data_IF_390538229240
#
_entry.id   IF_390538229240
#
_cell.length_a   1.000
_cell.length_b   1.000
_cell.length_c   1.000
_cell.angle_alpha   90.00
_cell.angle_beta   90.00
_cell.angle_gamma   90.00
#
_symmetry.space_group_name_H-M   'P 1'
#
loop_
_entity.id
_entity.type
_entity.pdbx_description
1 polymer ?
#
# COMPACT_ATOMS: atom_id res chain seq x y z
N UNK A 1 12.25 -1.13 -9.81
CA UNK A 1 12.64 -0.10 -9.34
C UNK A 1 11.73 0.10 -8.10
N UNK A 2 12.24 -0.56 -7.08
CA UNK A 2 11.75 -0.49 -5.65
C UNK A 2 10.94 0.92 -4.79
N UNK A 3 10.05 1.44 -5.26
CA UNK A 3 9.23 2.19 -4.80
C UNK A 3 9.13 2.48 -3.18
N UNK A 4 9.55 3.63 -2.56
CA UNK A 4 9.37 3.84 -1.08
C UNK A 4 8.35 4.38 -0.68
N UNK A 5 7.30 4.19 0.25
CA UNK A 5 6.14 4.62 0.58
C UNK A 5 6.49 5.69 1.42
N UNK A 6 6.02 7.15 0.97
CA UNK A 6 5.97 8.01 2.32
C UNK A 6 4.64 8.39 2.84
N UNK A 7 3.23 8.23 1.81
CA UNK A 7 2.14 8.38 2.10
C UNK A 7 1.39 7.46 1.31
N UNK A 8 0.06 7.37 2.00
CA UNK A 8 -0.70 6.65 1.26
C UNK A 8 -2.17 6.90 1.78
N UNK A 9 -2.98 7.04 0.45
CA UNK A 9 -4.44 7.36 0.93
C UNK A 9 -5.11 6.04 -0.26
N UNK A 10 -6.56 5.99 0.38
CA UNK A 10 -6.87 4.98 0.23
C UNK A 10 -8.80 5.12 -0.79
N UNK A 11 -9.38 4.97 -1.67
CA UNK A 11 -10.65 5.10 -1.53
C UNK A 11 -11.20 4.02 -2.35
N UNK A 12 -12.60 3.57 -1.65
CA UNK A 12 -13.63 2.02 -2.24
C UNK A 12 -13.95 2.43 -3.19
N UNK A 13 -13.92 1.91 -4.58
CA UNK A 13 -14.71 2.51 -5.86
C UNK A 13 -15.68 1.25 -5.85
N UNK A 14 -16.84 1.38 -5.50
CA UNK A 14 -18.28 1.00 -5.44
C UNK A 14 -18.98 1.05 -6.75
N UNK A 15 -19.79 0.26 -7.05
CA UNK A 15 -20.99 -0.04 -7.78
C UNK A 15 -22.26 -0.41 -7.13
N UNK A 16 -23.09 0.48 -6.75
CA UNK A 16 -24.42 0.46 -5.74
C UNK A 16 -23.49 0.39 -4.58
N UNK A 17 -24.26 -0.77 -4.05
CA UNK A 17 -23.63 -1.78 -3.02
C UNK A 17 -22.48 -2.88 -2.92
N UNK A 18 -22.21 -3.16 -4.37
CA UNK A 18 -21.14 -3.89 -4.49
C UNK A 18 -19.68 -3.13 -4.69
N UNK A 19 -19.33 -3.81 -3.56
CA UNK A 19 -16.88 -3.67 -3.92
C UNK A 19 -16.64 -4.10 -5.67
N UNK A 20 -16.35 -2.86 -5.95
CA UNK A 20 -15.37 -3.28 -7.23
C UNK A 20 -13.80 -3.52 -7.24
N UNK A 21 -13.10 -2.31 -6.71
CA UNK A 21 -12.24 -1.92 -6.21
C UNK A 21 -11.59 -0.70 -5.41
N UNK A 22 -10.16 -1.59 -5.13
CA UNK A 22 -9.42 -0.25 -3.64
C UNK A 22 -8.56 0.68 -4.87
N UNK A 23 -8.97 1.85 -4.88
CA UNK A 23 -8.03 3.00 -5.09
C UNK A 23 -6.76 2.83 -4.38
N UNK A 24 -5.73 2.47 -4.73
CA UNK A 24 -4.85 2.74 -3.49
C UNK A 24 -3.36 4.07 -4.40
N UNK A 25 -3.44 5.18 -3.96
CA UNK A 25 -2.84 6.82 -3.82
C UNK A 25 -1.48 6.39 -3.12
N UNK A 26 -0.63 6.13 -3.58
CA UNK A 26 0.95 6.18 -3.23
C UNK A 26 1.98 7.79 -3.39
N UNK A 27 2.33 8.04 -2.29
CA UNK A 27 3.01 9.27 -2.73
C UNK A 27 4.78 8.46 -2.34
N UNK A 28 5.14 8.80 -3.21
CA UNK A 28 7.25 8.00 -3.95
C UNK A 28 7.68 9.41 -3.35
N UNK A 29 9.02 8.68 -3.06
CA UNK A 29 10.13 9.71 -2.96
C UNK A 29 10.12 10.77 -3.74
N UNK A 30 10.67 11.97 -3.79
CA UNK A 30 10.01 13.40 -4.57
C UNK A 30 8.88 13.89 -5.10
N UNK A 31 8.01 13.79 -4.42
CA UNK A 31 6.77 13.58 -4.75
C UNK A 31 5.78 13.27 -5.83
N UNK A 32 6.56 12.29 -6.34
CA UNK A 32 5.71 11.19 -7.41
C UNK A 32 4.28 10.65 -6.69
N UNK A 33 3.20 10.67 -6.99
CA UNK A 33 2.56 10.24 -6.79
C UNK A 33 1.96 9.12 -7.71
N UNK A 34 1.11 8.02 -7.73
CA UNK A 34 1.18 7.03 -8.28
C UNK A 34 -0.48 6.36 -7.86
N UNK A 35 -1.34 6.23 -8.54
CA UNK A 35 -2.62 5.70 -8.53
C UNK A 35 -2.78 4.31 -9.16
N UNK A 36 -2.97 3.16 -7.74
CA UNK A 36 -3.26 1.76 -8.36
C UNK A 36 -4.90 1.43 -7.96
N UNK A 37 -5.03 0.36 -8.57
CA UNK A 37 -6.57 -0.24 -8.28
C UNK A 37 -6.51 -1.57 -7.95
N UNK A 38 -6.96 -2.14 -6.92
CA UNK A 38 -6.89 -3.39 -6.58
C UNK A 38 -8.12 -4.29 -6.68
N UNK A 39 -8.14 -5.07 -7.13
CA UNK A 39 -9.21 -6.06 -7.06
C UNK A 39 -9.62 -6.41 -5.28
N UNK A 40 -10.73 -7.34 -5.04
CA UNK A 40 -10.90 -8.03 -4.12
C UNK A 40 -9.43 -9.37 -3.89
N UNK A 41 -8.84 -9.93 -4.74
CA UNK A 41 -7.96 -10.99 -4.59
C UNK A 41 -6.41 -10.01 -4.34
N UNK A 42 -6.37 -9.00 -5.00
CA UNK A 42 -4.82 -8.78 -4.42
C UNK A 42 -5.16 -7.98 -3.31
N UNK A 43 -6.53 -7.18 -3.06
CA UNK A 43 -6.41 -6.42 -1.78
C UNK A 43 -6.30 -7.57 -0.67
N UNK A 44 -7.04 -8.95 -0.59
CA UNK A 44 -6.85 -9.71 0.34
C UNK A 44 -5.41 -10.09 0.56
N UNK A 45 -4.73 -10.58 -0.54
CA UNK A 45 -3.38 -10.66 -0.58
C UNK A 45 -2.29 -9.75 -0.05
N UNK A 46 -2.75 -8.93 -0.12
CA UNK A 46 -1.91 -7.31 0.90
C UNK A 46 -2.65 -7.57 2.11
N UNK A 47 -3.36 -7.45 2.74
CA UNK A 47 -4.78 -7.82 4.01
C UNK A 47 -3.74 -8.78 4.79
N UNK A 48 -3.49 -9.84 4.34
CA UNK A 48 -2.80 -11.38 4.59
C UNK A 48 -1.41 -11.01 4.91
N UNK A 49 -0.80 -10.64 4.38
CA UNK A 49 0.65 -10.18 4.54
C UNK A 49 1.15 -8.93 5.71
N UNK A 50 0.34 -7.95 5.47
CA UNK A 50 0.43 -6.92 6.55
C UNK A 50 -0.27 -7.58 7.89
N UNK A 51 -1.35 -8.14 7.83
CA UNK A 51 -1.30 -8.95 9.24
C UNK A 51 -0.34 -9.68 9.55
N UNK A 52 0.28 -10.94 9.10
CA UNK A 52 1.50 -11.96 9.04
C UNK A 52 2.38 -10.58 10.21
N UNK A 53 2.99 -9.80 9.57
CA UNK A 53 4.11 -8.85 10.04
C UNK A 53 3.53 -8.29 11.34
N UNK A 54 2.19 -7.49 11.49
CA UNK A 54 1.38 -6.92 12.56
C UNK A 54 1.92 -8.06 13.97
N UNK A 55 1.45 -9.29 13.09
CA UNK A 55 1.43 -10.48 14.29
C UNK A 55 3.10 -10.87 14.55
N UNK A 56 3.93 -10.73 13.77
CA UNK A 56 5.48 -11.06 14.33
C UNK A 56 5.77 -9.81 15.06
N UNK A 57 5.27 -8.69 14.84
CA UNK A 57 5.55 -7.34 15.93
C UNK A 57 5.35 -7.38 17.45
N UNK A 58 3.86 -8.14 17.26
CA UNK A 58 3.39 -8.33 18.55
C UNK A 58 3.80 -9.64 19.80
N UNK A 59 4.96 -10.02 18.44
CA UNK A 59 5.66 -11.40 19.66
C UNK A 59 7.06 -10.89 19.74
N UNK A 60 7.37 -9.49 19.60
CA UNK A 60 8.58 -9.17 19.90
C UNK A 60 8.31 -8.83 21.64
N UNK A 61 10.00 -8.86 22.14
CA UNK A 61 9.98 -8.28 23.71
C UNK A 61 9.61 -7.36 24.10
N UNK A 62 9.81 -6.95 25.27
CA UNK A 62 9.65 -5.38 25.82
C UNK A 62 10.17 -4.50 25.50
N UNK A 63 11.60 -4.41 25.65
CA UNK A 63 12.22 -3.40 25.12
C UNK A 63 11.97 -3.07 23.63
N UNK A 64 12.32 -4.39 22.66
CA UNK A 64 11.96 -4.06 21.15
C UNK A 64 10.83 -3.47 20.91
N UNK A 65 9.51 -3.94 21.63
CA UNK A 65 8.68 -3.29 21.38
C UNK A 65 8.19 -1.92 21.70
N UNK A 66 8.90 -1.29 22.65
CA UNK A 66 9.07 0.07 22.81
C UNK A 66 9.67 1.15 22.07
N UNK A 67 10.83 0.38 21.33
CA UNK A 67 11.24 0.88 20.44
C UNK A 67 11.04 0.95 18.99
N UNK A 68 10.59 -0.04 18.33
CA UNK A 68 9.29 -0.19 17.66
C UNK A 68 8.54 0.84 17.78
N UNK A 69 7.32 1.25 18.52
CA UNK A 69 6.68 1.64 19.08
C UNK A 69 7.36 3.42 18.38
N UNK A 70 8.29 3.93 19.28
CA UNK A 70 8.72 5.11 18.91
C UNK A 70 9.45 5.53 17.81
N UNK A 71 9.35 4.44 16.58
CA UNK A 71 9.85 4.60 15.38
C UNK A 71 8.68 4.77 14.74
N UNK A 72 7.40 3.85 15.02
CA UNK A 72 6.24 3.29 14.52
C UNK A 72 5.85 5.28 14.45
N UNK A 73 5.13 5.61 16.12
CA UNK A 73 5.29 7.12 15.51
C UNK A 73 5.22 7.76 14.99
N UNK A 74 6.96 7.90 14.97
CA UNK A 74 7.54 9.30 13.99
C UNK A 74 7.13 8.66 12.87
N UNK A 75 7.13 7.27 12.65
CA UNK A 75 6.92 7.45 10.74
C UNK A 75 5.22 7.76 10.20
N UNK A 76 4.96 7.57 11.39
CA UNK A 76 2.70 8.07 10.93
C UNK A 76 2.96 9.37 11.08
N UNK A 77 3.30 10.24 12.14
CA UNK A 77 3.36 11.48 11.95
C UNK A 77 3.92 12.12 10.73
N UNK A 78 5.18 11.43 9.80
CA UNK A 78 5.61 11.86 8.64
C UNK A 78 4.14 11.37 7.39
N UNK A 79 3.87 10.16 7.06
CA UNK A 79 2.74 9.84 6.64
C UNK A 79 1.48 10.18 6.61
N UNK A 80 0.98 11.03 7.77
CA UNK A 80 0.11 11.99 8.22
C UNK A 80 0.06 13.24 7.17
N UNK A 81 1.41 13.85 7.11
CA UNK A 81 1.95 14.94 6.43
C UNK A 81 1.84 14.80 5.17
N UNK A 82 2.05 13.63 4.64
CA UNK A 82 2.06 13.19 3.24
C UNK A 82 1.21 12.22 2.46
N UNK A 83 -0.43 12.10 2.68
CA UNK A 83 -1.46 12.18 2.60
C UNK A 83 -1.19 12.17 0.82
N UNK A 84 -1.52 11.25 -0.10
CA UNK A 84 -1.43 12.31 -1.34
C UNK A 84 -3.17 12.56 -1.30
N UNK A 85 -3.93 13.38 -1.99
CA UNK A 85 -5.42 14.15 -2.33
C UNK A 85 -6.03 12.82 -3.14
N UNK A 86 -7.21 11.97 -3.18
CA UNK A 86 -7.76 11.05 -4.03
C UNK A 86 -8.52 12.20 -5.05
N UNK A 87 -7.88 12.81 -6.22
CA UNK A 87 -9.12 13.67 -6.68
C UNK A 87 -10.47 12.73 -7.51
N UNK A 88 -11.44 13.43 -7.81
CA UNK A 88 -12.80 12.76 -8.72
C UNK A 88 -11.83 12.40 -9.62
N UNK A 89 -11.48 13.59 -10.55
CA UNK A 89 -11.05 13.39 -12.02
C UNK A 89 -9.89 12.66 -12.31
N UNK A 90 -9.28 12.17 -11.19
CA UNK A 90 -8.31 11.32 -11.42
C UNK A 90 -8.95 10.03 -11.12
N UNK A 91 -10.24 9.47 -11.13
CA UNK A 91 -10.94 8.30 -10.82
C UNK A 91 -11.64 8.59 -12.41
N UNK A 92 -12.36 9.51 -12.04
CA UNK A 92 -12.80 9.60 -13.88
C UNK A 92 -11.99 9.04 -15.12
N UNK A 93 -10.88 9.59 -15.46
CA UNK A 93 -8.96 9.45 -16.08
C UNK A 93 -8.66 8.12 -15.53
N UNK A 94 -9.47 7.05 -15.01
CA UNK A 94 -8.67 6.31 -14.16
C UNK A 94 -7.58 5.15 -15.51
N UNK A 95 -6.43 5.33 -15.17
CA UNK A 95 -5.92 4.45 -16.52
C UNK A 95 -5.78 2.78 -16.00
N UNK A 96 -6.64 2.10 -16.99
CA UNK A 96 -7.11 0.37 -16.61
C UNK A 96 -5.60 -0.61 -16.21
N UNK A 97 -4.29 0.43 -16.98
CA UNK A 97 -3.15 -0.50 -16.92
C UNK A 97 -2.55 -0.04 -15.76
N UNK A 98 -2.97 0.61 -14.48
CA UNK A 98 -2.70 0.56 -13.42
C UNK A 98 -3.57 -0.11 -12.55
N UNK A 99 -4.68 -1.55 -13.00
CA UNK A 99 -4.75 -2.45 -12.56
C UNK A 99 -4.10 -3.31 -12.46
N UNK A 100 -4.04 -3.92 -10.69
CA UNK A 100 -2.83 -4.74 -10.56
C UNK A 100 -3.81 -6.03 -10.40
N UNK A 101 -3.09 -6.98 -11.56
CA UNK A 101 -3.11 -8.17 -11.63
C UNK A 101 -2.92 -9.62 -10.36
N UNK A 102 -1.75 -9.03 -10.12
CA UNK A 102 -0.95 -9.81 -8.93
C UNK A 102 -0.38 -9.28 -7.61
N UNK A 103 -0.14 -9.54 -6.69
CA UNK A 103 0.78 -8.92 -5.99
C UNK A 103 1.38 -10.21 -5.07
N UNK A 104 2.65 -9.95 -5.07
CA UNK A 104 3.81 -10.72 -4.37
C UNK A 104 4.34 -10.26 -3.33
N UNK A 105 4.54 -10.68 -2.06
CA UNK A 105 5.74 -10.28 -0.99
C UNK A 105 6.91 -11.35 -1.57
N UNK A 106 8.00 -10.31 -1.79
CA UNK A 106 9.22 -10.98 -2.31
C UNK A 106 10.54 -10.98 -1.04
N UNK A 107 9.81 -9.86 -0.18
CA UNK A 107 10.83 -9.30 0.83
C UNK A 107 10.27 -9.25 2.06
N UNK A 108 10.21 -9.93 3.15
CA UNK A 108 10.12 -9.80 4.44
C UNK A 108 11.21 -9.69 5.29
N UNK A 109 12.77 -10.28 5.33
CA UNK A 109 13.92 -9.66 6.00
C UNK A 109 13.89 -8.91 5.98
N UNK A 110 14.11 -7.88 7.28
CA UNK A 110 14.09 -7.06 7.66
C UNK A 110 12.95 -6.31 8.36
N UNK A 111 13.25 -4.57 8.25
CA UNK A 111 12.27 -3.76 9.37
C UNK A 111 11.14 -3.38 7.81
N UNK A 112 11.13 -3.42 6.88
CA UNK A 112 10.27 -3.22 5.55
C UNK A 112 9.23 -4.75 4.82
N UNK A 113 8.78 -4.38 4.75
CA UNK A 113 7.76 -5.17 3.15
C UNK A 113 7.92 -5.11 1.82
N UNK A 114 8.80 -5.55 1.06
CA UNK A 114 8.46 -5.42 -0.61
C UNK A 114 7.81 -6.12 -1.23
N UNK A 115 6.92 -5.64 -1.65
CA UNK A 115 6.13 -6.28 -2.99
C UNK A 115 6.34 -5.85 -3.98
N UNK A 116 6.08 -7.04 -4.85
CA UNK A 116 5.69 -6.59 -6.70
C UNK A 116 4.66 -7.07 -7.03
N UNK A 117 4.08 -5.52 -7.64
CA UNK A 117 2.59 -5.56 -8.08
C UNK A 117 2.65 -5.69 -9.85
N UNK A 118 1.82 -6.92 -10.25
CA UNK A 118 2.19 -6.89 -11.54
C UNK A 118 0.85 -6.51 -12.20
N UNK A 119 0.86 -5.50 -13.07
CA UNK A 119 -0.37 -4.37 -13.94
C UNK A 119 -0.96 -5.09 -14.46
N UNK A 120 -1.95 -4.61 -15.37
CA UNK A 120 -2.83 -5.08 -16.15
C UNK A 120 -2.16 -5.38 -17.73
N UNK A 121 -1.25 -4.17 -17.60
CA UNK A 121 -0.05 -4.09 -19.10
C UNK A 121 1.04 -5.27 -19.14
N UNK A 122 1.03 -5.85 -17.76
CA UNK A 122 1.92 -6.84 -17.82
C UNK A 122 3.37 -6.12 -16.82
N UNK A 123 3.64 -4.79 -16.91
CA UNK A 123 4.25 -4.50 -16.04
C UNK A 123 3.91 -5.04 -15.25
N UNK A 124 5.96 -4.90 -14.29
CA UNK A 124 6.13 -5.31 -13.03
C UNK A 124 6.11 -3.56 -11.90
N UNK A 125 5.73 -3.23 -10.87
CA UNK A 125 6.41 -2.49 -9.92
C UNK A 125 6.81 -3.19 -8.43
N UNK A 126 7.51 -2.67 -7.93
CA UNK A 126 8.23 -3.06 -6.69
C UNK A 126 8.10 -2.21 -5.83
#
# INVERSE_FOLDING_TARGET
>A
MAISIKGVNTGVIRKSNNFIALALKIKEPRNKESLFFMSVMELRDLLIALESRLHQKHKLDAAAHLQYEQARDKVIKKMAENIPEILVDELKNADINRRVNTLELTDNQGENLTFVLTLHDGSKCE
#
